data_IF_322544705492
#
_entry.id   IF_322544705492
#
_cell.length_a   1.000
_cell.length_b   1.000
_cell.length_c   1.000
_cell.angle_alpha   90.00
_cell.angle_beta   90.00
_cell.angle_gamma   90.00
#
_symmetry.space_group_name_H-M   'P 1'
#
loop_
_entity.id
_entity.type
_entity.pdbx_description
1 polymer ?
#
# COMPACT_ATOMS: atom_id res chain seq x y z
N UNK A 1 0.36 -15.06 -0.57
CA UNK A 1 0.43 -15.62 0.74
C UNK A 1 -0.21 -14.32 1.30
N UNK A 2 -1.34 -13.92 1.82
CA UNK A 2 -1.82 -12.59 2.89
C UNK A 2 -0.66 -12.66 4.24
N UNK A 3 -0.32 -13.70 4.59
CA UNK A 3 0.49 -13.81 5.59
C UNK A 3 1.76 -13.24 5.23
N UNK A 4 2.47 -13.02 4.11
CA UNK A 4 3.58 -12.48 3.74
C UNK A 4 3.04 -11.27 3.87
N UNK A 5 2.40 -10.63 3.19
CA UNK A 5 1.98 -9.35 2.59
C UNK A 5 1.89 -8.27 4.26
N UNK A 6 1.16 -9.26 5.46
CA UNK A 6 1.21 -8.94 6.56
C UNK A 6 2.26 -8.54 7.40
N UNK A 7 3.33 -9.70 7.09
CA UNK A 7 4.60 -9.40 7.78
C UNK A 7 4.91 -8.84 7.19
N UNK A 8 4.95 -8.19 5.71
CA UNK A 8 5.90 -7.17 5.36
C UNK A 8 5.38 -5.89 5.55
N UNK A 9 4.29 -5.39 6.29
CA UNK A 9 3.27 -4.56 6.67
C UNK A 9 3.93 -4.21 7.88
N UNK A 10 4.05 -5.09 8.70
CA UNK A 10 4.72 -5.51 10.52
C UNK A 10 5.97 -4.57 10.43
N UNK A 11 6.58 -5.23 9.73
CA UNK A 11 8.43 -5.22 9.82
C UNK A 11 8.72 -3.97 8.82
N UNK A 12 8.21 -4.41 7.96
CA UNK A 12 8.86 -2.73 7.14
C UNK A 12 8.30 -1.49 7.79
N UNK A 13 7.03 -1.45 7.70
CA UNK A 13 6.27 0.31 8.21
C UNK A 13 6.00 0.21 9.80
N UNK A 14 5.42 -0.50 10.29
CA UNK A 14 4.58 -0.43 11.42
C UNK A 14 5.73 0.20 12.81
N UNK A 15 6.72 -1.40 12.58
CA UNK A 15 7.87 -1.26 13.61
C UNK A 15 8.49 0.17 13.97
N UNK A 16 8.70 0.27 12.71
CA UNK A 16 9.65 1.87 12.64
C UNK A 16 9.21 2.90 13.38
N UNK A 17 7.59 3.09 13.45
CA UNK A 17 7.25 4.05 14.52
C UNK A 17 6.95 3.89 15.76
N UNK A 18 7.15 4.71 16.78
CA UNK A 18 6.74 4.37 18.00
C UNK A 18 5.21 4.79 18.01
N UNK A 19 4.32 3.59 18.42
CA UNK A 19 2.90 3.46 18.28
C UNK A 19 2.57 3.83 20.26
N UNK A 20 2.36 5.02 20.39
CA UNK A 20 1.12 5.40 22.06
C UNK A 20 0.04 4.68 22.34
N UNK A 21 -1.16 4.92 21.42
CA UNK A 21 -1.89 4.42 21.51
C UNK A 21 -3.04 3.89 20.36
N UNK A 22 -3.99 3.63 20.35
CA UNK A 22 -4.37 2.91 19.46
C UNK A 22 -5.18 3.92 17.94
N UNK A 23 -5.05 4.90 18.01
CA UNK A 23 -5.58 5.68 17.70
C UNK A 23 -4.55 5.81 16.53
N UNK A 24 -3.26 5.92 17.21
CA UNK A 24 -1.94 6.27 16.68
C UNK A 24 -1.50 4.99 15.55
N UNK A 25 -1.93 3.97 16.47
CA UNK A 25 -1.64 2.74 15.36
C UNK A 25 -2.54 2.93 14.48
N UNK A 26 -4.38 2.88 14.42
CA UNK A 26 -4.80 3.00 13.05
C UNK A 26 -4.52 3.92 11.85
N UNK A 27 -3.91 5.31 12.13
CA UNK A 27 -3.17 6.24 11.70
C UNK A 27 -2.04 5.78 10.44
N UNK A 28 -1.22 5.34 11.65
CA UNK A 28 0.05 4.59 10.92
C UNK A 28 -0.06 3.07 9.85
N UNK A 29 -1.63 2.35 10.25
CA UNK A 29 -1.69 1.23 9.74
C UNK A 29 -2.34 1.95 8.25
N UNK A 30 -3.12 2.35 8.30
CA UNK A 30 -3.56 3.30 6.85
C UNK A 30 -2.63 3.80 6.20
N UNK A 31 -1.59 4.37 6.63
CA UNK A 31 -0.29 5.18 6.28
C UNK A 31 0.43 3.74 5.25
N UNK A 32 0.71 2.79 6.16
CA UNK A 32 1.80 1.67 5.56
C UNK A 32 1.24 0.88 4.70
N UNK A 33 -0.18 0.92 4.64
CA UNK A 33 -1.06 0.16 3.05
C UNK A 33 -0.86 1.37 2.39
N UNK A 34 -1.06 2.82 2.01
CA UNK A 34 -1.04 3.20 0.83
C UNK A 34 0.27 3.04 0.54
N UNK A 35 1.40 3.44 1.68
CA UNK A 35 2.80 3.10 1.06
C UNK A 35 3.24 2.11 0.22
N UNK A 36 2.93 0.67 1.09
CA UNK A 36 2.91 -0.57 0.17
C UNK A 36 2.13 -0.81 -0.85
N UNK A 37 1.03 0.25 -1.47
CA UNK A 37 0.47 -0.26 -2.66
C UNK A 37 0.48 0.71 -3.70
N UNK A 38 1.61 1.92 -3.11
CA UNK A 38 2.07 2.85 -4.00
C UNK A 38 3.87 2.53 -4.32
N UNK A 39 4.52 1.51 -3.80
CA UNK A 39 5.91 0.93 -3.68
C UNK A 39 5.83 0.25 -5.33
N UNK A 40 6.72 0.16 -5.92
CA UNK A 40 7.15 -0.63 -7.12
C UNK A 40 8.11 -2.00 -6.15
N UNK A 41 7.21 -3.09 -6.81
CA UNK A 41 7.97 -4.33 -6.05
C UNK A 41 8.09 -5.27 -7.36
N UNK A 42 9.72 -5.71 -7.23
CA UNK A 42 10.33 -6.48 -8.11
C UNK A 42 9.90 -7.35 -8.68
N UNK A 43 9.49 -8.20 -7.82
CA UNK A 43 7.93 -9.64 -7.92
C UNK A 43 7.10 -9.61 -9.36
N UNK A 44 7.01 -8.14 -9.17
CA UNK A 44 6.12 -7.27 -9.74
C UNK A 44 6.19 -6.84 -11.20
N UNK A 45 7.54 -7.30 -11.33
CA UNK A 45 8.79 -6.73 -12.76
C UNK A 45 8.54 -4.92 -12.45
N UNK A 46 8.56 -4.90 -11.43
CA UNK A 46 8.66 -3.05 -10.99
C UNK A 46 7.41 -2.25 -10.87
N UNK A 47 6.56 -3.02 -11.45
CA UNK A 47 4.65 -2.58 -11.05
C UNK A 47 4.64 -2.08 -10.22
N UNK A 48 3.12 -1.65 -8.94
CA UNK A 48 2.76 -1.49 -7.92
C UNK A 48 1.81 -2.40 -7.48
N UNK A 49 1.48 -3.12 -6.35
CA UNK A 49 0.55 -3.57 -6.19
C UNK A 49 -1.19 -3.32 -6.75
N UNK A 50 -1.12 -1.78 -6.53
CA UNK A 50 -2.34 -0.98 -6.77
C UNK A 50 -2.49 -1.26 -9.02
N UNK A 51 -1.50 -0.94 -9.37
CA UNK A 51 -1.20 -1.25 -11.19
C UNK A 51 -1.66 -2.40 -11.56
N UNK A 52 -1.03 -3.43 -10.81
CA UNK A 52 -1.15 -4.91 -11.32
C UNK A 52 -3.09 -5.37 -10.90
N UNK A 53 -3.58 -4.86 -9.68
CA UNK A 53 -4.82 -5.00 -9.15
C UNK A 53 -5.69 -4.33 -9.96
N UNK A 54 -5.61 -2.93 -10.83
CA UNK A 54 -6.22 -2.21 -11.40
C UNK A 54 -6.44 -2.56 -12.85
N UNK A 55 -5.36 -3.85 -13.43
CA UNK A 55 -5.57 -4.70 -14.44
C UNK A 55 -6.75 -4.86 -14.90
N UNK A 56 -7.74 -5.15 -14.02
CA UNK A 56 -8.86 -6.13 -13.88
C UNK A 56 -10.22 -5.24 -14.01
N UNK A 57 -10.31 -4.56 -15.92
CA UNK A 57 -10.86 -3.42 -16.22
C UNK A 57 -12.45 -3.29 -15.77
N UNK A 58 -12.99 -3.29 -14.67
CA UNK A 58 -14.51 -3.53 -14.14
C UNK A 58 -14.56 -2.55 -13.12
N UNK A 59 -13.29 -2.26 -12.82
CA UNK A 59 -13.52 -1.07 -11.14
C UNK A 59 -12.79 0.54 -11.22
N UNK A 60 -11.80 0.17 -12.04
CA UNK A 60 -10.64 1.57 -12.19
C UNK A 60 -11.53 2.77 -12.69
N UNK A 61 -12.28 3.32 -12.34
CA UNK A 61 -12.75 4.55 -13.18
C UNK A 61 -12.61 6.16 -12.66
N UNK A 62 -12.11 5.87 -10.62
CA UNK A 62 -12.27 7.01 -10.13
C UNK A 62 -10.72 7.43 -9.50
N UNK A 63 -9.91 6.23 -9.83
CA UNK A 63 -8.98 6.48 -8.74
C UNK A 63 -7.43 7.23 -9.77
N UNK A 64 -7.01 7.07 -10.54
CA UNK A 64 -5.94 7.58 -11.49
C UNK A 64 -6.35 9.29 -12.33
N UNK A 65 -7.04 10.10 -11.93
CA UNK A 65 -7.67 11.06 -12.76
C UNK A 65 -6.69 12.34 -11.64
N UNK A 66 -6.22 11.94 -10.61
CA UNK A 66 -5.52 13.07 -9.73
C UNK A 66 -4.19 13.07 -10.04
N UNK A 67 -3.34 11.72 -10.25
CA UNK A 67 -2.14 11.84 -9.98
C UNK A 67 -1.09 12.15 -11.52
N UNK A 68 -1.28 12.14 -11.93
CA UNK A 68 -0.56 12.63 -13.65
C UNK A 68 -1.17 13.50 -14.48
N UNK A 69 -1.04 15.02 -14.00
CA UNK A 69 -0.83 15.98 -14.50
C UNK A 69 -0.04 17.02 -14.09
N UNK A 70 1.47 16.59 -14.29
CA UNK A 70 2.33 17.79 -13.94
C UNK A 70 3.51 17.08 -14.96
#
# INVERSE_FOLDING_TARGET
>A
MIEAANKQLKYRFLYHHYIADYDALAKYVEQSVNDYNIRPHHVLHGLTPNEVLCKDHRRCTAAMKLGKAS
#
